data_IF_558411419368
#
_entry.id   IF_558411419368
#
_cell.length_a   1.000
_cell.length_b   1.000
_cell.length_c   1.000
_cell.angle_alpha   90.00
_cell.angle_beta   90.00
_cell.angle_gamma   90.00
#
_symmetry.space_group_name_H-M   'P 1'
#
loop_
_entity.id
_entity.type
_entity.pdbx_description
1 polymer ?
#
# COMPACT_ATOMS: atom_id res chain seq x y z
N UNK A 1 15.70 -11.03 24.43
CA UNK A 1 15.05 -10.69 23.88
C UNK A 1 13.28 -11.91 24.27
N UNK A 2 12.78 -11.01 25.16
CA UNK A 2 11.66 -11.67 24.90
C UNK A 2 10.68 -11.61 23.41
N UNK A 3 10.66 -12.86 23.27
CA UNK A 3 9.78 -12.75 21.76
C UNK A 3 8.03 -12.55 21.70
N UNK A 4 8.15 -11.74 21.38
CA UNK A 4 6.50 -11.22 21.35
C UNK A 4 5.76 -12.03 20.31
N UNK A 5 4.89 -12.79 20.99
CA UNK A 5 4.04 -13.39 20.54
C UNK A 5 3.67 -13.03 19.55
N UNK A 6 3.55 -14.12 18.10
CA UNK A 6 2.96 -13.67 16.63
C UNK A 6 1.48 -13.53 16.69
N UNK A 7 0.42 -12.45 16.10
CA UNK A 7 -0.40 -12.61 15.93
C UNK A 7 -1.11 -13.62 15.25
N UNK A 8 -1.93 -14.18 15.04
CA UNK A 8 -2.40 -15.28 14.05
C UNK A 8 -2.76 -14.78 12.39
N UNK A 9 -3.30 -13.31 12.48
CA UNK A 9 -3.18 -12.42 11.38
C UNK A 9 -2.05 -11.86 10.61
N UNK A 10 -0.64 -12.24 11.22
CA UNK A 10 0.48 -11.95 10.49
C UNK A 10 0.85 -12.55 9.45
N UNK A 11 0.06 -13.44 9.06
CA UNK A 11 0.82 -14.21 8.10
C UNK A 11 -0.14 -14.35 6.60
N UNK A 12 -1.21 -12.98 6.82
CA UNK A 12 -2.25 -12.90 6.09
C UNK A 12 -1.78 -11.63 4.67
N UNK A 13 -2.18 -12.07 3.40
CA UNK A 13 -2.21 -10.61 2.70
C UNK A 13 -2.91 -9.56 2.85
N UNK A 14 -2.71 -8.28 2.45
CA UNK A 14 -3.61 -7.69 2.51
C UNK A 14 -3.61 -6.71 1.25
N UNK A 15 -5.00 -5.83 1.76
CA UNK A 15 -5.49 -5.09 0.49
C UNK A 15 -5.03 -3.31 1.33
N UNK A 16 -4.43 -2.55 0.28
CA UNK A 16 -3.78 -1.40 0.75
C UNK A 16 -4.51 -0.23 -0.20
N UNK A 17 -5.06 0.47 0.54
CA UNK A 17 -5.84 1.42 0.32
C UNK A 17 -5.41 2.66 0.50
N UNK A 18 -4.71 3.45 -0.33
CA UNK A 18 -4.33 4.97 -0.52
C UNK A 18 -5.12 5.48 -0.74
N UNK A 19 -5.76 7.04 -0.20
CA UNK A 19 -6.67 8.03 -0.34
C UNK A 19 -6.11 9.21 -0.39
N UNK A 20 -6.25 10.28 -1.18
CA UNK A 20 -5.88 11.86 -0.79
C UNK A 20 -6.82 12.43 -0.04
N UNK A 21 -6.39 13.12 0.93
CA UNK A 21 -7.24 13.64 2.04
C UNK A 21 -7.14 14.95 1.69
N UNK A 22 -7.28 16.23 2.71
CA UNK A 22 -6.80 17.78 2.16
C UNK A 22 -6.09 18.18 1.80
N UNK A 23 -5.84 18.84 0.55
CA UNK A 23 -4.94 18.91 -0.24
C UNK A 23 -5.46 19.24 -1.67
N UNK A 24 -6.60 18.75 -2.25
CA UNK A 24 -6.60 18.50 -3.67
C UNK A 24 -5.42 17.76 -4.24
N UNK A 25 -5.36 18.40 -5.37
CA UNK A 25 -3.75 18.20 -6.38
C UNK A 25 -2.82 17.68 -5.90
N UNK A 26 -2.31 18.49 -5.06
CA UNK A 26 -1.29 17.99 -4.00
C UNK A 26 -1.32 16.76 -3.25
N UNK A 27 -2.84 16.31 -2.63
CA UNK A 27 -2.79 15.33 -1.86
C UNK A 27 -3.06 13.90 -3.02
N UNK A 28 -3.47 14.32 -3.85
CA UNK A 28 -3.20 13.01 -5.13
C UNK A 28 -2.39 12.87 -5.72
N UNK A 29 -1.14 13.80 -5.63
CA UNK A 29 0.61 13.75 -6.03
C UNK A 29 0.81 12.68 -5.07
N UNK A 30 0.95 13.36 -3.97
CA UNK A 30 1.32 12.73 -2.64
C UNK A 30 0.97 11.08 -2.70
N UNK A 31 -0.69 10.96 -2.63
CA UNK A 31 -1.10 9.67 -2.63
C UNK A 31 -0.74 8.58 -3.72
N UNK A 32 0.48 9.23 -4.75
CA UNK A 32 0.98 8.67 -6.17
C UNK A 32 2.12 8.35 -5.97
N UNK A 33 3.08 9.03 -4.99
CA UNK A 33 4.44 8.90 -4.07
C UNK A 33 4.17 7.70 -2.87
N UNK A 34 3.34 7.59 -2.25
CA UNK A 34 3.28 6.56 -1.20
C UNK A 34 2.49 5.56 -1.86
N UNK A 35 1.87 5.37 -3.33
CA UNK A 35 1.92 4.20 -3.60
C UNK A 35 2.76 3.26 -4.66
N UNK A 36 3.62 4.48 -5.13
CA UNK A 36 5.13 3.84 -5.87
C UNK A 36 6.19 3.42 -4.59
N UNK A 37 6.23 4.10 -3.08
CA UNK A 37 7.40 3.94 -2.22
C UNK A 37 6.52 2.07 -1.65
N UNK A 38 5.09 2.09 -1.18
CA UNK A 38 4.99 0.61 -1.14
C UNK A 38 5.26 -0.33 -2.13
N UNK A 39 4.89 -0.03 -3.43
CA UNK A 39 5.29 -1.06 -4.72
C UNK A 39 6.73 -1.41 -4.53
N UNK A 40 7.38 -0.29 -4.58
CA UNK A 40 9.24 -0.64 -4.12
C UNK A 40 9.23 -1.33 -3.07
N UNK A 41 8.80 -1.12 -1.85
CA UNK A 41 8.76 -2.35 -0.75
C UNK A 41 8.93 -3.30 -0.77
N UNK A 42 7.33 -3.62 -1.17
CA UNK A 42 6.84 -4.91 -1.65
C UNK A 42 7.79 -5.90 -2.59
N UNK A 43 8.15 -4.83 -3.75
CA UNK A 43 9.38 -5.72 -4.47
C UNK A 43 10.21 -5.87 -3.92
N UNK A 44 11.39 -5.07 -2.97
CA UNK A 44 12.17 -5.03 -2.01
C UNK A 44 12.19 -6.62 -1.06
N UNK A 45 10.60 -7.06 -0.88
CA UNK A 45 10.32 -7.83 -0.10
C UNK A 45 10.01 -9.79 -1.02
N UNK A 46 10.02 -9.37 -2.29
CA UNK A 46 9.74 -10.50 -3.29
C UNK A 46 8.19 -10.83 -3.11
N UNK A 47 7.43 -10.00 -2.56
CA UNK A 47 5.95 -9.73 -2.85
C UNK A 47 4.80 -9.12 -3.66
N UNK A 48 3.95 -9.80 -4.01
CA UNK A 48 3.39 -9.45 -5.38
C UNK A 48 2.49 -8.57 -5.00
N UNK A 49 2.49 -7.17 -5.91
CA UNK A 49 1.34 -6.52 -5.89
C UNK A 49 0.61 -6.39 -7.43
N UNK A 50 -0.44 -5.87 -6.92
CA UNK A 50 -1.77 -5.99 -7.78
C UNK A 50 -2.26 -4.70 -7.62
N UNK A 51 -2.57 -3.84 -8.49
CA UNK A 51 -3.44 -2.83 -8.47
C UNK A 51 -5.24 -3.59 -9.00
N UNK A 52 -5.76 -3.45 -7.89
CA UNK A 52 -7.33 -3.67 -7.90
C UNK A 52 -8.22 -2.22 -8.76
N UNK A 53 -7.67 -1.27 -8.13
CA UNK A 53 -8.70 -0.10 -8.56
C UNK A 53 -7.92 1.31 -8.53
N UNK A 54 -8.10 2.12 -9.09
CA UNK A 54 -7.27 3.23 -9.25
C UNK A 54 -8.37 4.90 -9.62
N UNK A 55 -8.39 5.50 -9.34
CA UNK A 55 -8.69 6.98 -9.66
C UNK A 55 -7.60 8.10 -9.57
N UNK A 56 -7.49 8.46 -10.43
CA UNK A 56 -6.57 9.54 -11.03
C UNK A 56 -6.83 10.68 -10.42
N UNK A 57 -5.48 11.99 -9.97
CA UNK A 57 -5.80 13.06 -9.71
C UNK A 57 -5.81 13.94 -11.24
N UNK A 58 -6.53 15.12 -11.01
CA UNK A 58 -6.47 16.23 -11.89
C UNK A 58 -5.10 16.78 -12.80
N UNK A 59 -4.54 16.97 -11.70
CA UNK A 59 -2.76 17.23 -11.68
C UNK A 59 -1.78 15.70 -11.90
N UNK A 60 -2.56 14.81 -12.01
CA UNK A 60 -1.60 13.63 -11.82
C UNK A 60 -1.49 12.70 -10.33
N UNK A 61 -0.68 11.75 -9.93
CA UNK A 61 -0.79 10.73 -8.86
C UNK A 61 -2.63 10.27 -8.51
N UNK A 62 -3.29 9.97 -7.79
CA UNK A 62 -4.41 9.49 -7.49
C UNK A 62 -5.02 9.86 -6.70
N UNK A 63 -6.31 10.78 -6.46
CA UNK A 63 -7.52 10.30 -5.96
C UNK A 63 -7.55 9.38 -4.75
N UNK A 64 -7.55 8.09 -5.12
CA UNK A 64 -7.58 6.64 -4.63
C UNK A 64 -6.84 5.53 -5.37
N UNK A 65 -5.95 4.62 -4.64
CA UNK A 65 -5.50 3.73 -5.49
C UNK A 65 -5.61 2.42 -4.44
N UNK A 66 -5.84 1.38 -4.74
CA UNK A 66 -6.20 0.32 -4.06
C UNK A 66 -5.16 -1.24 -4.79
N UNK A 67 -4.67 -2.16 -4.10
CA UNK A 67 -3.83 -2.77 -4.33
C UNK A 67 -3.74 -3.85 -3.40
N UNK A 68 -3.96 -5.08 -3.72
CA UNK A 68 -3.58 -6.21 -3.31
C UNK A 68 -2.35 -6.41 -3.27
N UNK A 69 -2.00 -7.06 -2.20
CA UNK A 69 0.10 -7.59 -1.73
C UNK A 69 -0.48 -8.82 -1.24
N UNK A 70 0.81 -9.83 -1.59
CA UNK A 70 0.82 -11.29 -1.60
C UNK A 70 1.91 -11.64 -1.16
N UNK A 71 2.22 -12.36 -0.39
CA UNK A 71 3.38 -12.92 -0.19
C UNK A 71 3.64 -13.68 1.47
N UNK A 72 4.58 -14.00 2.14
CA UNK A 72 4.94 -14.11 3.17
C UNK A 72 4.60 -13.30 4.30
N UNK A 73 3.92 -13.14 5.18
CA UNK A 73 3.96 -12.17 6.69
C UNK A 73 3.78 -11.22 6.38
N UNK A 74 2.51 -10.44 5.13
CA UNK A 74 2.30 -9.44 4.61
C UNK A 74 1.91 -8.70 5.67
N UNK A 75 0.73 -8.99 6.77
CA UNK A 75 0.21 -8.17 7.01
C UNK A 75 0.94 -8.15 8.61
N UNK A 76 2.05 -8.71 9.24
CA UNK A 76 2.70 -8.38 10.17
C UNK A 76 4.19 -7.74 10.04
N UNK A 77 4.46 -6.79 8.90
CA UNK A 77 5.38 -5.72 8.82
C UNK A 77 4.75 -4.65 9.22
#
# INVERSE_FOLDING_TARGET
LLPIPTDPEDSKNVILEIRGGTGGDEAAIFAGDLAKMYMKFCESKGWNVAVTSASEGAAGGYKEIVMSVSGDGVYGI
#
